data_IF_272710423220
#
_entry.id   IF_272710423220
#
_cell.length_a   1.000
_cell.length_b   1.000
_cell.length_c   1.000
_cell.angle_alpha   90.00
_cell.angle_beta   90.00
_cell.angle_gamma   90.00
#
_symmetry.space_group_name_H-M   'P 1'
#
loop_
_entity.id
_entity.type
_entity.pdbx_description
1 polymer ?
#
# COMPACT_ATOMS: atom_id res chain seq x y z
N UNK A 1 -31.68 63.18 -2.08
CA UNK A 1 -31.79 61.60 -1.12
C UNK A 1 -30.80 60.87 -2.60
N UNK A 2 -31.60 60.89 -3.57
CA UNK A 2 -31.06 60.27 -4.90
C UNK A 2 -29.69 60.43 -5.06
N UNK A 3 -28.70 61.62 -4.52
CA UNK A 3 -27.19 61.36 -4.66
C UNK A 3 -26.24 60.81 -3.92
N UNK A 4 -26.95 60.47 -3.08
CA UNK A 4 -25.81 59.56 -1.70
C UNK A 4 -26.45 58.42 -1.97
N UNK A 5 -27.04 57.38 -2.54
CA UNK A 5 -27.46 56.42 -3.01
C UNK A 5 -26.80 55.47 -3.89
N UNK A 6 -25.86 56.67 -4.72
CA UNK A 6 -25.12 56.19 -5.96
C UNK A 6 -24.05 55.50 -5.58
N UNK A 7 -22.89 56.30 -4.95
CA UNK A 7 -21.76 56.04 -4.64
C UNK A 7 -21.70 54.51 -3.05
N UNK A 8 -22.49 54.53 -2.87
CA UNK A 8 -23.24 53.32 -1.64
C UNK A 8 -23.41 52.29 -2.39
N UNK A 9 -24.01 51.90 -3.34
CA UNK A 9 -24.45 50.84 -4.48
C UNK A 9 -22.86 50.27 -5.11
N UNK A 10 -22.06 51.45 -5.70
CA UNK A 10 -21.13 51.47 -6.45
C UNK A 10 -19.50 51.11 -5.33
N UNK A 11 -19.86 50.97 -4.06
CA UNK A 11 -19.30 50.57 -2.97
C UNK A 11 -19.23 49.07 -2.84
N UNK A 12 -20.69 48.96 -3.04
CA UNK A 12 -21.31 47.62 -2.06
C UNK A 12 -20.88 46.66 -3.43
N UNK A 13 -20.85 47.16 -4.54
CA UNK A 13 -20.78 46.50 -5.65
C UNK A 13 -19.48 46.16 -6.06
N UNK A 14 -18.08 47.19 -5.71
CA UNK A 14 -17.11 46.64 -5.83
C UNK A 14 -16.33 45.73 -4.29
N UNK A 15 -16.88 45.72 -2.89
CA UNK A 15 -16.92 44.64 -1.91
C UNK A 15 -17.46 43.06 -2.84
N UNK A 16 -18.68 42.87 -3.63
CA UNK A 16 -19.02 41.66 -4.24
C UNK A 16 -18.20 41.39 -5.36
N UNK A 17 -16.77 41.99 -5.80
CA UNK A 17 -15.99 41.82 -7.00
C UNK A 17 -14.37 40.93 -5.88
N UNK A 18 -14.30 41.18 -4.84
CA UNK A 18 -13.35 40.46 -4.29
C UNK A 18 -13.14 39.13 -3.79
N UNK A 19 -14.34 38.19 -4.59
CA UNK A 19 -14.20 36.85 -3.62
C UNK A 19 -13.79 36.03 -4.71
N UNK A 20 -12.94 36.09 -5.56
CA UNK A 20 -11.87 35.32 -6.16
C UNK A 20 -10.31 34.68 -5.59
N UNK A 21 -10.54 34.21 -4.33
CA UNK A 21 -9.42 33.81 -3.88
C UNK A 21 -9.00 32.01 -3.82
N UNK A 22 -10.26 31.23 -4.13
CA UNK A 22 -10.14 29.94 -4.24
C UNK A 22 -8.95 29.28 -5.05
N UNK A 23 -8.54 29.33 -5.98
CA UNK A 23 -7.69 29.17 -7.48
C UNK A 23 -6.52 28.47 -6.55
N UNK A 24 -6.07 29.21 -6.00
CA UNK A 24 -4.29 28.83 -5.54
C UNK A 24 -4.53 27.45 -4.37
N UNK A 25 -5.46 27.20 -3.86
CA UNK A 25 -5.54 26.00 -3.00
C UNK A 25 -5.73 24.57 -3.68
N UNK A 26 -6.26 24.73 -4.82
CA UNK A 26 -6.35 23.30 -5.90
C UNK A 26 -5.25 22.82 -6.08
N UNK A 27 -4.08 23.72 -6.28
CA UNK A 27 -2.80 22.83 -6.72
C UNK A 27 -2.11 21.91 -5.89
N UNK A 28 -1.29 21.24 -6.21
CA UNK A 28 -0.54 20.05 -5.63
C UNK A 28 0.97 20.64 -5.45
N UNK A 29 1.83 20.75 -4.55
CA UNK A 29 3.08 21.42 -4.86
C UNK A 29 3.82 22.39 -5.65
N UNK A 30 2.90 23.80 -5.10
CA UNK A 30 3.74 25.01 -5.16
C UNK A 30 4.70 25.75 -5.26
N UNK A 31 5.56 24.51 -4.57
CA UNK A 31 7.22 25.36 -4.21
C UNK A 31 7.94 24.13 -5.00
N UNK A 32 7.59 23.30 -6.00
CA UNK A 32 8.37 22.12 -6.56
C UNK A 32 9.90 22.86 -6.84
N UNK A 33 9.23 24.28 -7.42
CA UNK A 33 10.89 24.48 -8.53
C UNK A 33 11.80 24.95 -7.30
N UNK A 34 11.93 24.68 -5.53
CA UNK A 34 12.62 25.22 -4.76
C UNK A 34 13.53 23.63 -3.75
N UNK A 35 12.67 23.01 -4.49
CA UNK A 35 13.09 21.74 -3.33
C UNK A 35 14.38 20.71 -4.20
N UNK A 36 14.98 20.12 -3.37
CA UNK A 36 15.95 19.24 -3.55
C UNK A 36 15.28 17.93 -3.88
N UNK A 37 15.04 17.67 -4.62
CA UNK A 37 14.04 16.52 -5.00
C UNK A 37 15.14 14.91 -5.40
N UNK A 38 16.70 15.38 -5.22
CA UNK A 38 17.88 14.49 -5.16
C UNK A 38 18.04 14.00 -3.50
N UNK A 39 17.84 14.40 -2.76
CA UNK A 39 17.25 14.29 -1.32
C UNK A 39 15.82 13.11 -1.45
N UNK A 40 14.97 12.54 -1.92
CA UNK A 40 13.96 12.68 -1.66
C UNK A 40 14.39 10.68 -1.70
N UNK A 41 14.98 10.04 -2.21
CA UNK A 41 16.10 9.14 -2.51
C UNK A 41 16.02 7.92 -1.13
N UNK A 42 14.98 7.90 -0.76
CA UNK A 42 14.51 6.86 0.39
C UNK A 42 14.04 5.31 -0.37
N UNK A 43 15.06 4.74 -0.17
CA UNK A 43 14.35 2.94 0.12
C UNK A 43 13.84 2.47 0.84
N UNK A 44 12.10 2.52 0.89
CA UNK A 44 11.81 2.22 2.01
C UNK A 44 11.43 0.58 1.85
N UNK A 45 11.72 -0.48 2.63
CA UNK A 45 11.45 -1.56 2.80
C UNK A 45 9.81 -2.19 3.43
N UNK A 46 8.91 -2.28 3.23
CA UNK A 46 7.95 -2.71 4.23
C UNK A 46 8.11 -4.07 5.26
N UNK A 47 8.10 -4.04 6.28
CA UNK A 47 7.99 -5.53 7.44
C UNK A 47 7.18 -6.17 7.65
N UNK A 48 7.10 -7.36 7.66
CA UNK A 48 5.98 -8.11 7.68
C UNK A 48 5.15 -8.16 9.11
N UNK A 49 3.85 -7.75 9.25
CA UNK A 49 3.13 -7.46 10.38
C UNK A 49 2.32 -8.65 11.04
N UNK A 50 2.07 -8.92 12.71
CA UNK A 50 0.95 -9.34 12.67
C UNK A 50 -0.30 -9.34 12.04
N UNK A 51 -0.85 -10.67 11.43
CA UNK A 51 -2.37 -10.48 10.65
C UNK A 51 -2.16 -9.67 9.41
N UNK A 52 -0.55 -9.83 8.65
CA UNK A 52 -0.55 -9.92 7.00
C UNK A 52 -0.84 -11.00 6.84
N UNK A 53 -1.46 -11.18 5.46
CA UNK A 53 -1.03 -12.28 4.35
C UNK A 53 0.04 -12.72 3.43
N UNK A 54 0.64 -13.56 3.50
CA UNK A 54 1.49 -13.46 2.68
C UNK A 54 1.57 -14.82 1.47
N UNK A 55 2.03 -14.49 0.33
CA UNK A 55 2.03 -15.71 -0.52
C UNK A 55 3.37 -15.61 -0.85
N UNK A 56 3.92 -17.40 -0.02
CA UNK A 56 4.70 -17.47 -0.61
C UNK A 56 4.78 -19.03 -1.68
N UNK A 57 6.16 -18.79 -2.32
CA UNK A 57 6.27 -19.53 -3.49
C UNK A 57 7.44 -20.18 -3.11
N UNK A 58 7.67 -20.98 -3.65
CA UNK A 58 9.16 -22.63 -3.83
C UNK A 58 9.42 -22.65 -5.18
N UNK A 59 10.65 -22.46 -6.19
CA UNK A 59 10.37 -22.94 -7.32
C UNK A 59 11.98 -23.59 -7.24
N UNK A 60 12.18 -24.83 -7.52
CA UNK A 60 13.87 -25.65 -7.66
C UNK A 60 13.70 -26.38 -8.87
N UNK A 61 14.42 -26.31 -9.08
CA UNK A 61 14.97 -27.29 -10.81
C UNK A 61 13.90 -28.15 -11.23
N UNK A 62 13.72 -29.21 -9.75
CA UNK A 62 12.53 -30.51 -10.30
C UNK A 62 11.24 -29.60 -9.42
N UNK A 63 10.14 -29.76 -10.04
CA UNK A 63 8.79 -28.85 -9.41
C UNK A 63 8.56 -30.06 -8.64
N UNK A 64 9.12 -31.01 -8.72
CA UNK A 64 8.35 -32.33 -7.27
C UNK A 64 8.88 -32.08 -6.36
N UNK A 65 10.20 -31.46 -6.14
CA UNK A 65 11.25 -31.06 -4.70
C UNK A 65 10.24 -30.17 -4.65
N UNK A 66 9.62 -29.14 -5.53
CA UNK A 66 9.22 -27.94 -4.51
C UNK A 66 8.27 -27.98 -3.82
N UNK A 67 6.92 -29.15 -4.33
CA UNK A 67 5.56 -29.38 -4.09
C UNK A 67 5.34 -29.43 -2.98
N UNK A 68 6.34 -29.98 -1.99
CA UNK A 68 5.99 -30.13 -0.54
C UNK A 68 6.14 -28.72 0.51
N UNK A 69 6.45 -27.84 -0.31
CA UNK A 69 6.72 -26.39 0.52
C UNK A 69 6.14 -25.83 -0.36
N UNK A 70 4.76 -25.93 -1.31
CA UNK A 70 4.12 -24.93 -1.60
C UNK A 70 2.69 -25.41 -1.14
N UNK A 71 2.07 -24.19 -0.56
CA UNK A 71 0.78 -24.24 -0.34
C UNK A 71 -0.03 -25.00 -1.57
N UNK A 72 -0.79 -26.09 -1.82
CA UNK A 72 -1.77 -26.52 -2.83
C UNK A 72 -2.73 -27.12 -2.19
N UNK A 73 -4.45 -26.70 -2.70
CA UNK A 73 -5.21 -27.11 -2.29
C UNK A 73 -5.66 -28.33 -3.51
N UNK A 74 -5.59 -29.40 -3.21
CA UNK A 74 -5.94 -30.88 -4.17
C UNK A 74 -7.50 -30.32 -4.83
N UNK A 75 -7.56 -30.49 -5.83
CA UNK A 75 -9.17 -29.77 -5.94
C UNK A 75 -9.13 -31.97 -6.24
N UNK A 76 -10.17 -32.75 -5.18
CA UNK A 76 -10.60 -33.52 -5.65
C UNK A 76 -12.12 -33.64 -6.28
N UNK A 77 -12.14 -33.19 -7.83
CA UNK A 77 -13.37 -32.97 -8.68
C UNK A 77 -12.74 -34.36 -8.90
N UNK A 78 -14.26 -34.87 -9.16
CA UNK A 78 -14.57 -36.48 -9.53
C UNK A 78 -14.25 -36.01 -10.89
N UNK A 79 -13.97 -37.30 -12.13
CA UNK A 79 -13.81 -37.60 -13.13
C UNK A 79 -14.26 -36.42 -14.36
N UNK A 80 -15.15 -36.18 -14.18
CA UNK A 80 -16.04 -35.10 -15.41
C UNK A 80 -16.01 -33.92 -15.41
N UNK A 81 -14.70 -33.12 -14.81
CA UNK A 81 -14.11 -31.88 -14.65
C UNK A 81 -14.07 -31.32 -16.17
N UNK A 82 -14.59 -31.00 -17.15
CA UNK A 82 -14.08 -29.96 -18.10
C UNK A 82 -12.78 -29.08 -18.25
N UNK A 83 -11.58 -29.34 -18.84
CA UNK A 83 -10.53 -28.64 -18.41
C UNK A 83 -10.64 -26.93 -18.58
N UNK A 84 -11.69 -26.25 -17.47
CA UNK A 84 -12.03 -25.27 -17.22
C UNK A 84 -10.36 -24.81 -16.47
N UNK A 85 -9.50 -23.64 -16.75
CA UNK A 85 -8.42 -23.25 -16.05
C UNK A 85 -8.70 -22.85 -14.26
N UNK A 86 -8.84 -23.59 -14.10
CA UNK A 86 -8.85 -23.37 -12.34
C UNK A 86 -7.62 -22.37 -12.03
N UNK A 87 -7.55 -21.45 -12.10
CA UNK A 87 -6.07 -20.71 -11.52
C UNK A 87 -6.29 -20.86 -10.10
N UNK A 88 -5.34 -21.78 -9.60
CA UNK A 88 -5.21 -22.41 -8.39
C UNK A 88 -4.71 -20.90 -7.55
N UNK A 89 -6.14 -20.68 -6.88
CA UNK A 89 -5.87 -20.08 -5.88
C UNK A 89 -4.24 -19.84 -5.14
N UNK A 90 -3.93 -19.26 -5.16
CA UNK A 90 -2.74 -19.23 -4.23
C UNK A 90 -2.77 -19.02 -3.26
N UNK A 91 -2.62 -20.22 -2.23
CA UNK A 91 -2.71 -19.87 -0.74
C UNK A 91 -2.27 -19.47 -0.04
N UNK A 92 -2.81 -18.48 1.11
CA UNK A 92 -1.89 -17.48 2.22
C UNK A 92 -1.77 -17.83 3.37
N UNK A 93 -0.68 -17.44 3.72
CA UNK A 93 -0.37 -17.77 5.14
C UNK A 93 -0.59 -16.47 6.06
N UNK A 94 -1.75 -16.75 6.89
CA UNK A 94 -1.92 -15.73 8.01
C UNK A 94 -0.82 -15.60 9.14
N UNK A 95 0.25 -14.62 9.23
CA UNK A 95 0.77 -14.18 10.33
C UNK A 95 0.09 -14.01 11.83
N UNK A 96 0.30 -14.76 12.64
CA UNK A 96 -0.26 -15.25 14.01
C UNK A 96 0.05 -13.78 14.85
N UNK A 97 -0.53 -13.66 15.70
CA UNK A 97 -0.51 -12.45 16.78
C UNK A 97 1.20 -13.12 17.43
N UNK A 98 1.63 -13.49 17.31
CA UNK A 98 2.68 -14.13 18.18
C UNK A 98 4.02 -13.54 16.69
N UNK A 99 3.71 -13.38 15.47
CA UNK A 99 4.25 -13.06 14.05
C UNK A 99 4.58 -14.07 13.69
N UNK A 100 4.17 -15.26 14.04
CA UNK A 100 4.43 -16.82 13.11
C UNK A 100 3.79 -17.07 11.76
N UNK A 101 3.47 -17.85 11.03
CA UNK A 101 3.10 -19.05 10.20
C UNK A 101 3.14 -20.29 10.62
N UNK A 102 2.30 -20.75 10.16
CA UNK A 102 2.81 -22.44 10.18
C UNK A 102 2.87 -22.72 8.46
N UNK A 103 4.32 -23.34 8.61
CA UNK A 103 5.10 -23.50 6.72
C UNK A 103 5.06 -24.99 7.02
N UNK A 104 5.06 -25.69 5.54
CA UNK A 104 4.65 -26.72 5.34
C UNK A 104 6.14 -27.45 5.25
N UNK A 105 6.35 -28.48 5.84
CA UNK A 105 8.03 -29.43 6.30
C UNK A 105 8.39 -28.57 7.45
N UNK A 106 8.90 -27.64 7.58
CA UNK A 106 9.52 -26.97 8.30
C UNK A 106 8.33 -26.67 9.84
N UNK A 107 7.92 -26.54 9.60
CA UNK A 107 6.43 -26.57 10.87
C UNK A 107 6.47 -24.69 11.12
N UNK A 108 6.26 -24.31 12.95
CA UNK A 108 5.86 -22.97 12.99
C UNK A 108 7.32 -22.31 12.77
N UNK A 109 7.20 -20.91 12.31
CA UNK A 109 8.51 -20.03 11.81
C UNK A 109 7.70 -18.83 11.90
N UNK A 110 8.97 -18.13 12.74
CA UNK A 110 8.62 -16.27 13.27
C UNK A 110 8.80 -16.00 11.88
N UNK A 111 7.85 -15.06 11.03
CA UNK A 111 8.39 -14.28 10.09
C UNK A 111 8.16 -12.56 10.21
N UNK A 112 7.11 -12.53 11.71
CA UNK A 112 7.06 -10.76 12.01
C UNK A 112 8.73 -9.87 12.24
N UNK A 113 8.42 -8.70 11.45
CA UNK A 113 9.56 -7.82 11.69
C UNK A 113 10.78 -8.01 10.64
N UNK A 114 10.81 -8.97 9.90
CA UNK A 114 11.62 -8.99 8.55
C UNK A 114 10.90 -8.31 7.12
N UNK A 115 12.00 -8.05 6.33
CA UNK A 115 11.47 -7.50 5.38
C UNK A 115 11.30 -8.60 4.02
N UNK A 116 10.61 -8.21 2.94
CA UNK A 116 10.56 -9.42 2.28
C UNK A 116 11.58 -10.08 2.14
N UNK A 117 12.87 -9.65 1.50
CA UNK A 117 14.00 -10.32 1.23
C UNK A 117 14.39 -10.68 2.50
N UNK A 118 14.71 -10.07 3.86
CA UNK A 118 15.10 -11.03 5.17
C UNK A 118 14.59 -12.76 4.92
N UNK A 119 12.94 -12.31 4.94
CA UNK A 119 11.70 -13.27 5.04
C UNK A 119 12.08 -14.70 4.20
N UNK A 120 12.52 -14.55 2.91
CA UNK A 120 13.11 -14.79 1.29
C UNK A 120 14.22 -15.90 1.91
N UNK A 121 15.15 -15.43 2.18
CA UNK A 121 16.72 -15.60 2.76
C UNK A 121 16.54 -16.70 3.80
N UNK A 122 15.37 -16.23 4.93
CA UNK A 122 15.36 -17.03 6.41
C UNK A 122 14.76 -18.09 5.53
N UNK A 123 13.53 -18.33 5.23
CA UNK A 123 13.08 -19.91 4.42
C UNK A 123 13.64 -20.65 3.93
N UNK A 124 14.30 -19.52 2.78
CA UNK A 124 15.77 -20.77 1.91
C UNK A 124 16.79 -21.39 2.63
N UNK A 125 17.17 -20.76 3.89
CA UNK A 125 18.11 -21.39 4.34
C UNK A 125 17.27 -22.28 5.43
N UNK A 126 16.00 -22.46 5.83
CA UNK A 126 15.67 -23.09 6.51
C UNK A 126 15.00 -24.47 5.43
N UNK A 127 14.88 -24.46 4.14
CA UNK A 127 14.34 -25.78 3.22
C UNK A 127 14.98 -26.41 2.97
N UNK A 128 17.18 -25.59 2.51
CA UNK A 128 17.88 -26.01 2.00
C UNK A 128 18.48 -27.63 2.79
N UNK A 129 18.16 -27.81 4.27
CA UNK A 129 18.33 -29.34 4.80
C UNK A 129 17.89 -30.28 3.90
N UNK A 130 16.09 -30.11 3.15
CA UNK A 130 15.37 -31.00 3.13
C UNK A 130 15.76 -31.31 1.56
N UNK A 131 16.43 -30.39 0.36
CA UNK A 131 17.23 -30.55 -1.03
C UNK A 131 18.40 -31.69 -0.71
N UNK A 132 18.25 -31.48 -2.54
CA UNK A 132 19.67 -31.77 -2.57
C UNK A 132 20.81 -31.11 -2.56
N UNK A 133 22.07 -31.44 -2.71
CA UNK A 133 23.20 -30.05 -2.04
C UNK A 133 23.27 -29.80 -3.67
N UNK A 134 22.70 -30.20 -4.98
CA UNK A 134 22.94 -29.53 -6.62
C UNK A 134 21.11 -28.49 -6.50
N UNK A 135 20.74 -28.41 -5.86
CA UNK A 135 19.48 -27.89 -5.97
C UNK A 135 19.24 -26.71 -5.32
N UNK A 136 18.98 -25.53 -5.80
CA UNK A 136 19.02 -24.12 -5.66
C UNK A 136 17.39 -23.74 -5.81
N UNK A 137 17.08 -23.80 -4.58
CA UNK A 137 15.63 -22.94 -4.23
C UNK A 137 15.26 -21.29 -4.49
N UNK A 138 14.83 -20.94 -5.31
CA UNK A 138 14.15 -20.12 -5.80
C UNK A 138 13.04 -19.63 -4.49
N UNK A 139 12.93 -18.88 -3.33
CA UNK A 139 11.92 -18.90 -2.62
C UNK A 139 11.15 -17.07 -3.01
N UNK A 140 10.17 -16.42 -3.05
CA UNK A 140 9.51 -15.23 -3.12
C UNK A 140 8.36 -15.26 -2.42
N UNK A 141 8.40 -14.12 -1.44
CA UNK A 141 7.86 -13.62 -0.05
C UNK A 141 6.99 -12.55 -1.11
N UNK A 142 5.23 -12.30 -0.84
CA UNK A 142 4.86 -11.29 -1.67
C UNK A 142 3.71 -10.74 -0.53
N UNK A 143 3.36 -9.57 0.01
CA UNK A 143 2.37 -9.45 1.25
C UNK A 143 1.01 -9.07 0.45
N UNK A 144 0.04 -9.98 0.65
CA UNK A 144 -1.52 -9.90 -0.48
C UNK A 144 -2.53 -8.93 0.39
N UNK A 145 -2.21 -8.77 1.95
CA UNK A 145 -3.18 -8.26 2.49
C UNK A 145 -2.59 -6.38 2.62
N UNK A 146 -1.64 -6.10 1.78
CA UNK A 146 -1.52 -4.61 1.81
C UNK A 146 -2.30 -3.63 1.04
N UNK A 147 -2.88 -2.93 1.89
CA UNK A 147 -4.15 -2.04 1.72
C UNK A 147 -4.28 -0.46 1.79
N UNK A 148 -4.43 0.69 1.37
CA UNK A 148 -4.78 1.59 2.05
C UNK A 148 -5.96 2.09 1.64
N UNK A 149 -6.87 2.59 2.91
CA UNK A 149 -8.53 2.95 3.12
C UNK A 149 -8.15 4.91 2.60
N UNK A 150 -8.71 4.96 1.50
CA UNK A 150 -9.20 6.55 1.41
C UNK A 150 -10.84 6.91 1.45
N UNK A 151 -10.64 7.89 2.47
CA UNK A 151 -11.69 8.10 3.04
C UNK A 151 -11.92 10.26 3.03
N UNK A 152 -12.72 10.66 3.62
CA UNK A 152 -13.07 11.85 3.38
C UNK A 152 -13.68 13.11 2.00
N UNK A 153 -13.31 13.59 2.26
CA UNK A 153 -13.58 14.92 1.07
C UNK A 153 -12.71 14.30 -0.65
N UNK A 154 -12.73 13.05 -0.65
CA UNK A 154 -12.18 12.64 -2.15
C UNK A 154 -14.00 12.26 -3.08
N UNK A 155 -13.45 12.31 -4.41
CA UNK A 155 -14.27 11.88 -5.48
C UNK A 155 -15.13 10.73 -5.24
N UNK A 156 -14.61 9.43 -4.96
CA UNK A 156 -14.91 7.77 -4.86
C UNK A 156 -13.99 7.86 -3.48
N UNK A 157 -14.59 7.76 -2.07
CA UNK A 157 -13.55 6.91 -0.80
C UNK A 157 -14.29 5.64 -1.00
N UNK A 158 -12.82 4.92 -0.96
CA UNK A 158 -12.50 3.40 -0.72
C UNK A 158 -11.50 2.80 0.06
N UNK A 159 -11.62 1.09 -0.47
CA UNK A 159 -10.39 0.64 -0.02
C UNK A 159 -9.39 0.77 -0.96
N UNK A 160 -7.87 0.76 -1.71
CA UNK A 160 -7.27 0.69 -2.42
C UNK A 160 -6.23 -0.29 -2.30
N UNK A 161 -6.45 -1.22 -2.78
CA UNK A 161 -5.20 -2.32 -2.66
C UNK A 161 -3.98 -2.28 -3.51
N UNK A 162 -2.76 -2.31 -2.25
CA UNK A 162 -1.66 -2.09 -3.13
C UNK A 162 -0.97 -3.55 -3.72
N UNK A 163 -0.42 -3.35 -5.42
CA UNK A 163 0.10 -4.54 -5.56
C UNK A 163 1.33 -4.62 -5.65
N UNK A 164 1.92 -3.14 -5.47
CA UNK A 164 3.38 -2.87 -5.72
C UNK A 164 4.11 -3.28 -3.83
N UNK A 165 5.17 -3.05 -3.83
CA UNK A 165 5.79 -3.11 -2.45
C UNK A 165 5.43 -1.57 -1.47
N UNK A 166 4.83 -0.92 -2.73
CA UNK A 166 4.39 0.71 -1.97
C UNK A 166 3.89 1.35 -2.62
N UNK A 167 3.14 2.28 -2.16
CA UNK A 167 2.09 3.38 -2.67
C UNK A 167 2.26 4.76 -1.97
N UNK A 168 2.17 5.62 -2.77
CA UNK A 168 2.42 7.21 -2.62
C UNK A 168 1.06 7.48 -1.91
N UNK A 169 1.41 8.68 -1.11
CA UNK A 169 -0.69 9.13 -0.77
C UNK A 169 -0.62 9.93 -1.94
N UNK A 170 -0.04 10.25 -2.53
CA UNK A 170 -0.71 11.18 -4.21
C UNK A 170 -1.12 10.00 -4.72
N UNK A 171 -0.60 8.65 -5.19
CA UNK A 171 -1.34 7.48 -5.68
C UNK A 171 -2.62 7.07 -5.63
N UNK A 172 -2.83 6.96 -4.08
CA UNK A 172 -3.53 6.79 -3.06
C UNK A 172 -4.85 7.33 -3.35
N UNK A 173 -4.21 8.69 -3.42
CA UNK A 173 -5.58 10.06 -3.13
C UNK A 173 -6.30 9.85 -4.52
N UNK A 174 -5.41 9.68 -5.97
CA UNK A 174 -5.52 9.38 -7.59
C UNK A 174 -6.24 8.63 -7.63
N UNK A 175 -6.37 7.13 -7.23
CA UNK A 175 -6.95 6.21 -7.23
C UNK A 175 -8.31 6.39 -6.90
N UNK A 176 -8.49 6.98 -6.15
CA UNK A 176 -10.24 7.52 -5.01
C UNK A 176 -10.26 8.64 -6.00
N UNK A 177 -10.24 9.29 -7.29
CA UNK A 177 -10.54 9.96 -8.25
C UNK A 177 -10.43 11.63 -7.56
N UNK A 178 -9.18 11.71 -6.81
CA UNK A 178 -8.49 12.99 -6.09
C UNK A 178 -9.72 13.54 -5.12
N UNK A 179 -8.97 14.69 -4.25
CA UNK A 179 -9.75 15.70 -3.63
C UNK A 179 -10.69 16.22 -4.49
N UNK A 180 -11.72 16.62 -3.60
CA UNK A 180 -13.25 17.43 -4.45
C UNK A 180 -12.24 18.69 -4.10
N UNK A 181 -12.84 19.36 -4.81
CA UNK A 181 -12.91 21.66 -4.40
C UNK A 181 -13.18 21.36 -2.76
N UNK A 182 -13.78 20.99 -1.86
CA UNK A 182 -14.04 21.11 -0.27
C UNK A 182 -12.80 20.22 0.17
N UNK A 183 -12.13 19.56 -0.78
CA UNK A 183 -10.78 18.43 -0.02
C UNK A 183 -9.94 20.05 1.08
N UNK A 184 -9.51 19.52 1.39
CA UNK A 184 -8.18 19.94 2.17
C UNK A 184 -7.06 19.96 1.82
N UNK A 185 -6.02 20.19 1.10
CA UNK A 185 -4.88 19.70 0.75
C UNK A 185 -4.14 20.19 1.24
N UNK A 186 -4.28 21.14 2.30
CA UNK A 186 -3.33 21.38 3.35
C UNK A 186 -3.40 20.88 4.61
N UNK A 187 -4.20 20.41 4.71
CA UNK A 187 -4.34 18.78 6.25
C UNK A 187 -4.95 17.88 5.92
N UNK A 188 -4.26 16.80 5.23
CA UNK A 188 -4.57 15.37 5.00
C UNK A 188 -4.12 14.48 6.34
N UNK A 189 -4.60 13.84 6.78
CA UNK A 189 -4.39 12.79 7.41
C UNK A 189 -3.82 11.45 7.21
N UNK A 190 -2.52 11.76 7.15
CA UNK A 190 -2.00 10.05 7.08
C UNK A 190 -2.01 9.28 8.39
N UNK A 191 -2.64 8.68 8.82
CA UNK A 191 -2.54 7.13 9.89
C UNK A 191 -2.09 5.93 9.28
N UNK A 192 -1.36 5.56 10.09
CA UNK A 192 -0.59 4.21 9.98
C UNK A 192 -0.40 3.66 11.28
N UNK A 193 0.35 2.34 11.06
CA UNK A 193 0.40 0.99 12.03
C UNK A 193 2.32 1.41 12.12
N UNK A 194 2.97 1.50 13.11
CA UNK A 194 4.35 0.90 13.13
C UNK A 194 4.33 -0.69 13.20
N UNK A 195 5.65 -0.75 13.31
CA UNK A 195 6.31 -2.28 13.77
C UNK A 195 5.67 -2.61 15.31
N UNK A 196 5.22 -1.64 16.47
CA UNK A 196 5.14 -2.06 17.21
C UNK A 196 3.76 -2.11 17.40
N UNK A 197 2.54 -2.11 16.69
CA UNK A 197 1.06 -2.01 16.12
C UNK A 197 0.79 -0.53 17.30
N UNK A 198 1.81 0.21 17.23
CA UNK A 198 0.90 1.91 17.44
C UNK A 198 0.66 2.60 16.50
N UNK A 199 -0.50 3.25 16.47
CA UNK A 199 -0.91 4.30 15.49
C UNK A 199 -0.33 5.76 15.48
N UNK A 200 0.22 5.84 14.57
CA UNK A 200 1.13 6.92 14.51
C UNK A 200 0.25 8.15 13.65
N UNK A 201 -0.02 9.05 13.48
CA UNK A 201 -0.64 10.60 12.82
C UNK A 201 -0.17 11.21 12.10
N UNK A 202 0.17 11.38 11.16
CA UNK A 202 1.34 12.80 10.15
C UNK A 202 -0.34 13.53 9.87
N UNK A 203 0.12 14.79 9.70
CA UNK A 203 -0.14 15.90 9.14
C UNK A 203 0.41 16.29 7.86
N UNK A 204 -0.42 15.83 6.46
CA UNK A 204 0.35 16.02 5.53
C UNK A 204 -0.07 17.77 4.82
N UNK A 205 0.63 18.38 4.60
CA UNK A 205 0.09 19.44 3.53
C UNK A 205 0.50 19.09 2.04
N UNK A 206 -0.06 18.83 1.16
CA UNK A 206 -0.07 18.34 0.26
C UNK A 206 0.17 19.26 -0.67
N UNK A 207 0.20 20.76 -0.52
CA UNK A 207 0.54 22.27 -1.42
C UNK A 207 2.07 22.11 -1.24
N UNK A 208 2.82 21.55 -0.31
CA UNK A 208 4.19 21.52 -0.25
C UNK A 208 4.97 20.18 -0.93
N UNK A 209 5.96 21.11 -1.54
CA UNK A 209 6.63 19.45 -2.13
C UNK A 209 7.87 18.89 -1.22
N UNK A 210 7.92 19.73 -0.14
CA UNK A 210 8.68 18.89 0.98
C UNK A 210 7.98 17.82 1.60
N UNK A 211 6.93 17.20 1.41
CA UNK A 211 6.65 15.73 1.28
C UNK A 211 6.95 14.70 0.49
N UNK A 212 7.58 15.32 -0.47
CA UNK A 212 7.66 14.07 -1.63
C UNK A 212 9.04 13.13 -1.45
#
# INVERSE_FOLDING_TARGET
>A
MKKLVFPFVLMAMILLLGSCSSARKVSYFQNVDNVDLAASRGLYDARIMPKDLLTITVVTSDPATARPFNLSVQSTLGTDARIGSSTGSLLQYLVDNNGEIDYPVIGRIRVAGMTKTECEAYITNKIKPYLSKTEHPVVTVRMSSYRVTVAGEVASPKVVPVTTEKMSVLEAIAQAGDLTIYGKRDNVLLIRENADGQKEVHRLNLNDANII
#
